data_IF_249055487050
#
_entry.id   IF_249055487050
#
_cell.length_a   1.000
_cell.length_b   1.000
_cell.length_c   1.000
_cell.angle_alpha   90.00
_cell.angle_beta   90.00
_cell.angle_gamma   90.00
#
_symmetry.space_group_name_H-M   'P 1'
#
loop_
_entity.id
_entity.type
_entity.pdbx_description
1 polymer ?
#
# COMPACT_ATOMS: atom_id res chain seq x y z
N UNK A 1 -18.14 10.74 -6.21
CA UNK A 1 -16.70 10.32 -6.30
C UNK A 1 -16.45 8.94 -6.01
N UNK A 2 -16.70 8.04 -7.86
CA UNK A 2 -16.58 6.73 -7.82
C UNK A 2 -14.91 6.48 -8.11
N UNK A 3 -14.06 6.66 -7.50
CA UNK A 3 -12.55 6.05 -8.59
C UNK A 3 -12.92 4.82 -8.75
N UNK A 4 -11.78 4.43 -9.61
CA UNK A 4 -11.47 3.05 -10.42
C UNK A 4 -11.27 2.33 -9.32
N UNK A 5 -11.60 0.58 -8.95
CA UNK A 5 -11.80 -0.20 -7.73
C UNK A 5 -10.17 -0.63 -7.39
N UNK A 6 -9.12 -0.15 -8.34
CA UNK A 6 -8.08 -0.24 -7.91
C UNK A 6 -7.61 0.69 -6.79
N UNK A 7 -8.14 1.97 -7.23
CA UNK A 7 -7.88 2.98 -6.49
C UNK A 7 -8.28 3.04 -4.98
N UNK A 8 -9.97 3.01 -4.57
CA UNK A 8 -10.49 2.53 -3.68
C UNK A 8 -9.76 1.83 -2.88
N UNK A 9 -9.06 0.29 -3.14
CA UNK A 9 -8.35 -0.45 -2.59
C UNK A 9 -7.03 0.05 -1.92
N UNK A 10 -6.37 0.81 -3.06
CA UNK A 10 -5.10 1.70 -2.73
C UNK A 10 -5.37 2.30 -1.59
N UNK A 11 -6.54 3.42 -1.41
CA UNK A 11 -6.61 3.98 -0.62
C UNK A 11 -6.91 3.95 1.27
N UNK A 12 -7.70 2.52 0.52
CA UNK A 12 -8.10 1.43 2.26
C UNK A 12 -6.37 0.92 2.27
N UNK A 13 -5.43 0.84 1.65
CA UNK A 13 -4.00 0.42 2.14
C UNK A 13 -3.29 1.36 2.71
N UNK A 14 -3.67 1.82 2.36
CA UNK A 14 -3.02 3.29 2.99
C UNK A 14 -3.62 3.76 4.13
N UNK A 15 -4.74 3.58 4.22
CA UNK A 15 -5.05 3.90 5.95
C UNK A 15 -5.10 2.59 6.81
N UNK A 16 -4.07 1.88 6.47
CA UNK A 16 -3.24 0.64 7.36
C UNK A 16 -1.96 1.17 8.27
N UNK A 17 -1.39 1.95 7.55
CA UNK A 17 -0.41 2.53 8.23
C UNK A 17 -0.14 3.17 9.52
N UNK A 18 0.90 2.98 10.11
CA UNK A 18 0.75 3.43 11.60
C UNK A 18 1.23 5.09 11.69
N UNK A 19 1.27 5.50 12.52
CA UNK A 19 1.41 6.74 12.81
C UNK A 19 2.17 7.60 12.11
N UNK A 20 3.56 7.08 12.33
CA UNK A 20 4.65 7.34 11.37
C UNK A 20 4.50 7.05 10.24
N UNK A 21 3.36 6.83 9.21
CA UNK A 21 3.41 6.36 7.96
C UNK A 21 3.71 5.04 7.52
N UNK A 22 4.12 4.09 8.30
CA UNK A 22 4.87 2.76 7.95
C UNK A 22 3.66 1.67 8.27
N UNK A 23 3.92 0.77 7.44
CA UNK A 23 3.56 -0.70 7.31
C UNK A 23 4.43 -1.81 7.61
N UNK A 24 4.46 -2.77 7.97
CA UNK A 24 4.74 -3.90 8.11
C UNK A 24 4.22 -4.92 7.25
N UNK A 25 4.98 -5.97 7.23
CA UNK A 25 5.01 -7.74 6.39
C UNK A 25 3.29 -7.73 5.82
N UNK A 26 2.79 -8.05 7.27
CA UNK A 26 1.69 -8.40 7.30
C UNK A 26 0.47 -7.85 7.88
N UNK A 27 -0.77 -7.78 7.73
CA UNK A 27 -1.82 -7.88 8.30
C UNK A 27 -2.69 -8.49 9.09
N UNK A 28 -2.99 -8.77 10.43
CA UNK A 28 -3.87 -9.83 10.87
C UNK A 28 -5.52 -8.80 10.63
N UNK A 29 -5.97 -9.62 9.97
CA UNK A 29 -7.74 -9.16 9.28
C UNK A 29 -8.61 -9.35 10.43
N UNK A 30 -8.32 -10.83 11.39
CA UNK A 30 -9.32 -10.89 12.48
C UNK A 30 -9.42 -9.91 13.44
N UNK A 31 -7.55 -9.60 14.17
CA UNK A 31 -6.92 -8.93 15.14
C UNK A 31 -7.20 -6.97 14.99
N UNK A 32 -7.17 -6.96 13.09
CA UNK A 32 -6.95 -6.00 12.75
C UNK A 32 -6.23 -4.75 13.43
N UNK A 33 -4.54 -5.33 13.25
CA UNK A 33 -3.61 -5.04 13.28
C UNK A 33 -2.17 -5.34 12.36
N UNK A 34 -1.57 -4.63 12.16
CA UNK A 34 0.08 -4.82 11.47
C UNK A 34 0.89 -5.83 12.47
N UNK A 35 1.56 -6.65 11.57
CA UNK A 35 2.31 -8.09 12.49
C UNK A 35 3.62 -8.53 12.00
N UNK A 36 4.23 -8.49 12.41
CA UNK A 36 5.17 -9.36 12.15
C UNK A 36 6.49 -8.48 11.53
N UNK A 37 7.34 -8.03 10.98
CA UNK A 37 8.58 -7.03 10.60
C UNK A 37 7.93 -5.63 10.86
N UNK A 38 8.57 -5.05 11.64
CA UNK A 38 8.35 -3.33 11.31
C UNK A 38 9.35 -2.12 11.34
N UNK A 39 9.55 -1.72 10.60
CA UNK A 39 8.82 -1.56 9.24
C UNK A 39 9.55 -2.63 8.34
N UNK A 40 8.66 -2.83 6.98
CA UNK A 40 9.40 -3.80 6.30
C UNK A 40 9.53 -3.22 4.82
N UNK A 41 10.58 -2.84 4.41
CA UNK A 41 11.12 -2.19 3.30
C UNK A 41 10.47 -2.50 1.58
N UNK A 42 10.04 -3.93 1.42
CA UNK A 42 9.31 -4.59 0.05
C UNK A 42 7.70 -4.13 -0.21
N UNK A 43 6.89 -3.99 1.36
CA UNK A 43 5.63 -3.60 1.55
C UNK A 43 5.73 -1.86 1.06
N UNK A 44 6.82 -1.01 1.27
CA UNK A 44 6.87 0.12 1.34
C UNK A 44 7.41 0.14 -0.77
N UNK A 45 7.86 -0.54 -1.41
CA UNK A 45 8.60 -0.56 -2.80
C UNK A 45 7.20 -1.01 -3.05
N UNK A 46 6.31 -1.88 -2.86
CA UNK A 46 4.88 -2.09 -3.97
C UNK A 46 4.13 -0.66 -4.01
N UNK A 47 4.08 -0.18 -2.63
CA UNK A 47 3.21 1.24 -2.48
C UNK A 47 3.38 2.21 -3.13
N UNK A 48 4.79 2.39 -3.49
CA UNK A 48 5.54 3.00 -4.86
C UNK A 48 5.43 3.18 -6.44
N UNK A 49 5.54 1.69 -6.53
CA UNK A 49 5.02 0.96 -7.66
C UNK A 49 3.38 1.32 -7.92
N UNK A 50 2.98 1.02 -7.17
CA UNK A 50 1.32 0.56 -7.18
C UNK A 50 1.06 2.28 -7.39
N UNK A 51 1.67 3.16 -6.85
CA UNK A 51 1.32 4.68 -6.55
C UNK A 51 1.63 5.33 -7.96
N UNK A 52 2.65 4.99 -8.87
CA UNK A 52 3.24 5.42 -9.91
C UNK A 52 2.79 4.77 -11.11
N UNK A 53 2.40 3.70 -10.90
CA UNK A 53 1.11 2.97 -11.88
C UNK A 53 -0.16 3.66 -12.25
N UNK A 54 -0.89 3.85 -10.65
CA UNK A 54 -2.20 4.69 -10.90
C UNK A 54 -1.89 6.30 -11.01
N UNK A 55 -1.02 6.81 -10.92
CA UNK A 55 -0.74 8.05 -11.46
C UNK A 55 -1.03 8.27 -12.98
N UNK A 56 -0.18 7.37 -13.75
CA UNK A 56 -0.05 7.07 -15.62
C UNK A 56 1.00 7.14 -15.63
N UNK A 57 1.84 6.95 -14.76
CA UNK A 57 3.21 7.11 -15.41
C UNK A 57 3.38 5.53 -15.89
N UNK A 58 3.27 5.45 -17.09
CA UNK A 58 3.63 4.33 -18.04
C UNK A 58 4.82 4.37 -18.16
N UNK A 59 5.88 3.68 -16.79
CA UNK A 59 7.09 3.59 -16.81
C UNK A 59 7.14 2.38 -17.84
N UNK A 60 7.71 2.98 -19.11
CA UNK A 60 7.76 2.28 -20.24
C UNK A 60 8.88 1.05 -19.75
N UNK A 61 8.70 -0.38 -19.95
CA UNK A 61 9.24 -1.61 -19.78
C UNK A 61 10.07 -1.16 -21.55
N UNK A 62 11.74 -1.45 -21.01
CA UNK A 62 12.17 -2.32 -22.15
C UNK A 62 11.50 -3.17 -23.41
#
# INVERSE_FOLDING_TARGET
MSGLPSRRLFERLLSLRNDVGLLSEEYDVTARRQIGNDPQAYSHVSIVNTAAALAGHNSGRP
#
